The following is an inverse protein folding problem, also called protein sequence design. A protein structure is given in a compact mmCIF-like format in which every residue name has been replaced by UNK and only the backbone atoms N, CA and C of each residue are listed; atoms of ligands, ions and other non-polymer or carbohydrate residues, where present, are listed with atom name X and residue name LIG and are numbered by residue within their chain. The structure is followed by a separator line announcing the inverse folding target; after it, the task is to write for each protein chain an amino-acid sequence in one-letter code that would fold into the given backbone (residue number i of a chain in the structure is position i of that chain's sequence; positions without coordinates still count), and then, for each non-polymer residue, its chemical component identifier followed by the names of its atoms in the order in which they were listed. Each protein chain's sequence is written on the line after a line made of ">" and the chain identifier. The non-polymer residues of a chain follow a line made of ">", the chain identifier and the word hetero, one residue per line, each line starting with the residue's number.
data_IF_329003170213
#
_entry.id   IF_329003170213
#
_cell.length_a   1.000
_cell.length_b   1.000
_cell.length_c   1.000
_cell.angle_alpha   90.00
_cell.angle_beta   90.00
_cell.angle_gamma   90.00
#
_symmetry.space_group_name_H-M   'P 1'
#
loop_
_entity.id
_entity.type
_entity.pdbx_description
1 polymer ?
#
# COMPACT_ATOMS: atom_id res chain seq x y z
N UNK A 1 -0.82 -23.68 -3.89
CA UNK A 1 -0.57 -22.78 -2.57
C UNK A 1 -0.68 -23.56 -1.85
N UNK A 2 0.26 -22.86 -0.40
CA UNK A 2 0.19 -23.99 0.89
C UNK A 2 -0.18 -22.31 1.37
N UNK A 3 -1.40 -22.69 2.81
CA UNK A 3 -2.28 -21.87 3.79
C UNK A 3 -1.05 -20.19 4.13
N UNK A 4 0.00 -20.52 4.38
CA UNK A 4 1.52 -19.96 5.00
C UNK A 4 1.86 -18.65 3.53
N UNK A 5 1.39 -18.97 2.61
CA UNK A 5 1.74 -17.98 1.62
C UNK A 5 0.69 -17.11 1.22
N UNK A 6 -0.69 -17.62 1.47
CA UNK A 6 -1.64 -16.60 1.71
C UNK A 6 -1.97 -15.87 2.45
N UNK A 7 -1.82 -16.20 3.92
CA UNK A 7 -1.58 -15.21 4.71
C UNK A 7 -0.42 -14.11 4.90
N UNK A 8 1.19 -15.00 4.12
CA UNK A 8 1.67 -13.19 3.84
C UNK A 8 1.21 -12.46 2.72
N UNK A 9 1.05 -13.08 1.72
CA UNK A 9 -0.05 -12.20 0.85
C UNK A 9 -1.03 -10.82 1.88
N UNK A 10 -1.93 -11.37 2.56
CA UNK A 10 -2.66 -10.37 2.98
C UNK A 10 -1.65 -9.48 3.78
N UNK A 11 -0.42 -10.03 4.60
CA UNK A 11 0.36 -9.14 5.42
C UNK A 11 0.53 -7.82 4.20
N UNK A 12 1.38 -8.38 3.45
CA UNK A 12 2.36 -7.58 2.64
C UNK A 12 1.25 -6.77 1.61
N UNK A 13 -0.07 -7.11 1.35
CA UNK A 13 -1.59 -6.55 1.23
C UNK A 13 -1.61 -4.85 2.01
N UNK A 14 -1.55 -5.37 3.19
CA UNK A 14 -2.01 -4.57 4.33
C UNK A 14 -0.52 -3.21 4.87
N UNK A 15 0.50 -4.03 4.08
CA UNK A 15 1.86 -2.98 4.78
C UNK A 15 1.41 -2.73 3.31
N UNK A 16 1.46 -2.75 1.93
CA UNK A 16 1.36 -1.94 0.70
C UNK A 16 0.40 -0.94 1.14
N UNK A 17 -1.11 -1.20 1.36
CA UNK A 17 -2.27 0.11 1.55
C UNK A 17 -1.67 0.81 2.88
N UNK A 18 -0.98 0.51 4.38
CA UNK A 18 -0.34 1.45 4.92
C UNK A 18 0.36 2.16 4.87
N UNK A 19 1.36 2.07 3.85
CA UNK A 19 2.67 2.49 2.86
C UNK A 19 2.25 3.65 2.10
N UNK A 20 1.09 3.00 0.94
CA UNK A 20 0.24 4.39 0.19
C UNK A 20 -0.85 5.70 1.01
N UNK A 21 -1.41 5.18 2.02
CA UNK A 21 -1.87 5.91 3.30
C UNK A 21 -0.97 7.03 3.48
N UNK A 22 0.39 6.56 4.13
CA UNK A 22 1.37 7.53 4.47
C UNK A 22 1.99 8.68 3.33
N UNK A 23 1.92 8.05 2.32
CA UNK A 23 2.43 8.28 0.96
C UNK A 23 1.25 9.43 0.59
N UNK A 24 0.33 9.17 0.74
CA UNK A 24 -0.80 10.02 0.22
C UNK A 24 -0.73 11.24 1.67
N UNK A 25 -0.99 11.03 2.96
CA UNK A 25 -0.37 12.33 3.68
C UNK A 25 0.70 12.76 3.33
N UNK A 26 1.78 12.60 3.11
CA UNK A 26 2.71 13.39 2.33
C UNK A 26 2.42 13.99 1.61
N UNK A 27 1.36 13.29 0.48
CA UNK A 27 0.94 14.44 -0.54
C UNK A 27 -0.04 15.79 0.09
N UNK A 28 -0.62 15.07 1.16
CA UNK A 28 -1.66 16.37 1.21
C UNK A 28 -0.42 17.48 2.33
N UNK A 29 -0.13 16.99 3.06
CA UNK A 29 1.28 18.07 3.81
C UNK A 29 1.82 18.78 2.70
N UNK A 30 2.18 18.36 1.87
CA UNK A 30 3.08 18.98 0.58
C UNK A 30 1.76 19.99 0.16
N UNK A 31 1.10 19.81 -0.51
CA UNK A 31 -0.17 20.87 -0.81
C UNK A 31 -0.08 21.79 0.64
N UNK A 32 -0.50 21.24 1.44
CA UNK A 32 -0.50 22.12 2.92
C UNK A 32 0.22 23.44 3.20
N UNK A 33 1.68 22.81 2.93
CA UNK A 33 2.67 23.49 3.24
C UNK A 33 2.86 24.33 1.74
N UNK A 34 2.40 24.36 0.28
CA UNK A 34 2.24 25.11 -0.28
C UNK A 34 1.23 26.97 -0.01
N UNK A 35 0.05 25.81 0.30
CA UNK A 35 -0.93 26.73 0.48
C UNK A 35 -0.55 28.01 1.67
N UNK A 36 0.02 27.37 2.84
CA UNK A 36 0.51 28.22 3.69
C UNK A 36 1.32 29.32 3.46
N UNK A 37 2.27 28.46 2.51
CA UNK A 37 3.35 29.79 2.06
C UNK A 37 2.60 30.99 0.78
N UNK A 38 1.74 30.55 0.68
CA UNK A 38 1.04 31.49 -0.25
C UNK A 38 0.13 32.64 0.68
N UNK A 39 -0.67 32.06 1.83
CA UNK A 39 -0.69 32.95 2.66
C UNK A 39 0.04 33.87 3.89
N UNK A 40 1.07 33.72 3.49
CA UNK A 40 2.40 33.89 4.44
C UNK A 40 2.69 33.49 6.04
N UNK A 41 2.30 32.42 5.71
CA UNK A 41 1.96 32.05 7.29
C UNK A 41 3.70 30.71 7.42
N UNK A 42 5.22 31.55 7.04
CA UNK A 42 5.95 30.48 6.57
C UNK A 42 6.29 29.82 7.62
N UNK A 43 6.43 29.92 8.79
CA UNK A 43 6.49 28.99 10.27
C UNK A 43 5.44 27.45 9.68
N UNK A 44 4.35 27.71 9.40
CA UNK A 44 3.28 26.64 9.27
C UNK A 44 3.89 26.20 8.01
N UNK A 45 4.15 26.46 6.77
CA UNK A 45 4.59 26.17 5.80
C UNK A 45 5.92 25.31 5.84
N UNK A 46 6.66 26.16 6.30
CA UNK A 46 8.13 24.63 6.85
C UNK A 46 8.23 23.38 7.58
N UNK A 47 7.02 24.00 8.73
CA UNK A 47 6.93 22.68 9.27
C UNK A 47 5.82 21.45 8.24
N UNK A 48 5.10 21.97 7.51
CA UNK A 48 4.48 20.85 6.85
C UNK A 48 4.84 20.11 5.85
N UNK A 49 6.40 21.17 5.29
CA UNK A 49 7.50 20.86 4.26
C UNK A 49 8.14 19.50 4.65
N UNK A 50 8.29 19.92 5.94
CA UNK A 50 9.78 19.04 6.91
C UNK A 50 8.90 18.26 7.02
N UNK A 51 7.43 18.06 7.39
CA UNK A 51 6.83 16.70 7.79
C UNK A 51 6.68 15.89 6.75
N UNK A 52 6.37 16.50 5.68
CA UNK A 52 6.18 15.84 4.26
C UNK A 52 7.30 14.59 3.44
N UNK A 53 8.73 15.48 3.85
CA UNK A 53 9.95 14.54 3.42
C UNK A 53 9.75 13.34 3.69
N UNK A 54 9.71 12.77 5.27
CA UNK A 54 9.72 11.84 5.63
C UNK A 54 8.53 10.52 5.10
N UNK A 55 7.79 11.25 4.88
CA UNK A 55 6.51 10.41 4.00
C UNK A 55 6.58 9.74 3.22
N UNK A 56 7.36 10.78 2.25
CA UNK A 56 7.71 10.33 0.63
C UNK A 56 8.57 9.38 0.47
N UNK A 57 9.36 8.48 1.93
CA UNK A 57 10.31 7.80 2.00
C UNK A 57 9.45 5.99 1.57
N UNK A 58 8.46 6.08 2.21
CA UNK A 58 7.34 5.28 2.47
C UNK A 58 6.92 5.10 0.81
N UNK A 59 6.93 5.77 -0.36
CA UNK A 59 6.93 5.53 -1.80
C UNK A 59 7.82 3.79 -2.01
N UNK A 60 9.02 3.88 -1.99
CA UNK A 60 9.82 2.86 -2.15
C UNK A 60 9.12 1.57 -1.48
N UNK A 61 8.78 1.10 -0.52
CA UNK A 61 8.35 -0.22 0.38
C UNK A 61 7.23 -0.01 -0.51
N UNK A 62 6.09 0.91 -1.00
CA UNK A 62 5.06 0.46 -1.50
C UNK A 62 4.80 0.59 -3.02
N UNK A 63 6.14 1.14 -3.67
CA UNK A 63 6.33 0.77 -5.09
C UNK A 63 6.70 -1.12 -5.29
N UNK A 64 7.81 -1.41 -4.16
CA UNK A 64 8.32 -2.51 -4.13
C UNK A 64 7.24 -3.56 -4.06
N UNK A 65 6.31 -3.48 -3.17
CA UNK A 65 5.41 -4.78 -2.57
C UNK A 65 3.70 -4.35 -3.81
N UNK A 66 3.67 -3.39 -4.53
CA UNK A 66 2.98 -3.32 -5.67
C UNK A 66 3.39 -4.20 -6.31
N UNK A 67 4.86 -4.33 -6.98
CA UNK A 67 5.59 -4.96 -7.91
C UNK A 67 5.32 -6.15 -7.48
N UNK A 68 5.77 -6.45 -6.33
CA UNK A 68 5.73 -7.96 -6.55
C UNK A 68 4.36 -8.50 -5.86
N UNK A 69 2.78 -8.10 -5.63
CA UNK A 69 1.41 -8.60 -5.27
C UNK A 69 1.40 -8.71 -7.14
N UNK A 70 0.95 -7.45 -7.57
CA UNK A 70 1.02 -7.67 -9.30
C UNK A 70 1.50 -8.34 -10.02
N UNK A 71 2.96 -9.59 -9.60
CA UNK A 71 2.86 -10.90 -10.44
C UNK A 71 2.02 -11.74 -10.61
N UNK A 72 2.07 -11.95 -12.07
CA UNK A 72 0.75 -12.57 -12.59
C UNK A 72 0.96 -14.45 -11.97
N UNK A 73 1.97 -14.62 -11.61
CA UNK A 73 1.90 -16.07 -11.40
C UNK A 73 1.47 -16.68 -9.62
N UNK A 74 1.40 -15.29 -9.16
CA UNK A 74 0.89 -14.93 -7.89
C UNK A 74 -0.74 -15.09 -7.98
N UNK A 75 -1.39 -14.61 -8.92
CA UNK A 75 -2.37 -14.58 -8.78
C UNK A 75 -3.63 -15.44 -9.33
N UNK A 76 -2.66 -16.03 -10.27
CA UNK A 76 -2.97 -17.49 -10.77
C UNK A 76 -2.76 -18.40 -9.72
N UNK A 77 -1.74 -19.09 -8.66
CA UNK A 77 -1.69 -19.71 -7.62
C UNK A 77 -2.79 -19.90 -6.77
N UNK A 78 -3.20 -18.35 -6.89
CA UNK A 78 -4.98 -17.88 -5.58
C UNK A 78 -5.89 -18.39 -6.42
N UNK A 79 -6.22 -18.20 -7.93
CA UNK A 79 -7.60 -18.74 -8.62
C UNK A 79 -7.27 -19.97 -8.62
N UNK A 80 -6.14 -20.65 -8.83
CA UNK A 80 -6.30 -22.18 -8.72
C UNK A 80 -7.00 -22.66 -7.43
N UNK A 81 -6.05 -22.34 -6.31
CA UNK A 81 -6.28 -22.11 -4.52
C UNK A 81 -7.88 -22.46 -4.45
N UNK A 82 -8.59 -21.26 -4.69
CA UNK A 82 -9.82 -21.07 -4.72
C UNK A 82 -11.04 -21.39 -5.29
N UNK A 83 -10.26 -22.24 -6.99
CA UNK A 83 -11.21 -22.97 -7.38
C UNK A 83 -10.89 -24.24 -6.95
N UNK A 84 -9.56 -24.65 -6.32
CA UNK A 84 -9.30 -26.38 -5.69
C UNK A 84 -10.55 -26.71 -4.64
N UNK A 85 -10.63 -25.06 -3.71
CA UNK A 85 -11.33 -25.43 -2.64
C UNK A 85 -12.83 -25.38 -3.08
N UNK A 86 -13.17 -24.68 -3.82
CA UNK A 86 -14.89 -24.74 -3.82
C UNK A 86 -15.28 -26.11 -4.62
N UNK A 87 -13.73 -26.73 -5.80
CA UNK A 87 -14.24 -27.96 -5.96
C UNK A 87 -14.48 -28.92 -4.90
N UNK A 88 -13.66 -28.54 -3.96
CA UNK A 88 -13.63 -29.70 -2.88
C UNK A 88 -15.46 -29.65 -2.39
N UNK A 89 -15.91 -28.23 -1.67
CA UNK A 89 -16.85 -27.69 -1.18
C UNK A 89 -18.42 -28.19 -2.20
N UNK A 90 -18.21 -28.18 -3.39
CA UNK A 90 -19.43 -28.77 -3.92
C UNK A 90 -19.03 -30.26 -4.55
N UNK A 91 -18.28 -31.58 -3.95
CA UNK A 91 -18.48 -32.54 -4.10
C UNK A 91 -18.60 -33.23 -2.93
N UNK A 92 -18.67 -32.12 -1.72
CA UNK A 92 -19.11 -32.80 -0.30
C UNK A 92 -20.32 -32.27 -0.01
N UNK A 93 -20.78 -31.72 -0.96
CA UNK A 93 -22.36 -31.72 -0.69
C UNK A 93 -23.34 -31.76 -2.15
#
# INVERSE_FOLDING_TARGET
>A
MTASKLYLRDILGLGLLISAILVMLGIIFSLLGALNYFIGQDMAADTFMREAIPLFFFMVPCFLLAKIISRPQWIHDVEDYQLAAAKKFSQSH
#
